data_IF_425952743347
#
_entry.id   IF_425952743347
#
_cell.length_a   1.000
_cell.length_b   1.000
_cell.length_c   1.000
_cell.angle_alpha   90.00
_cell.angle_beta   90.00
_cell.angle_gamma   90.00
#
_symmetry.space_group_name_H-M   'P 1'
#
loop_
_entity.id
_entity.type
_entity.pdbx_description
1 polymer ?
#
# COMPACT_ATOMS: atom_id res chain seq x y z
N UNK A 1 19.91 1.46 -6.79
CA UNK A 1 18.73 1.98 -7.02
C UNK A 1 17.21 1.53 -7.30
N UNK A 2 17.56 0.27 -7.32
CA UNK A 2 16.15 -0.84 -7.34
C UNK A 2 16.02 -1.17 -6.19
N UNK A 3 16.97 -0.49 -5.05
CA UNK A 3 16.46 -1.71 -3.33
C UNK A 3 15.36 -0.98 -2.61
N UNK A 4 14.99 0.84 -2.87
CA UNK A 4 14.38 1.41 -2.41
C UNK A 4 13.04 1.36 -3.03
N UNK A 5 12.89 1.71 -3.91
CA UNK A 5 11.25 1.57 -4.99
C UNK A 5 10.73 -0.38 -4.28
N UNK A 6 11.10 -1.29 -3.69
CA UNK A 6 10.64 -2.05 -3.57
C UNK A 6 10.37 -2.06 -1.99
N UNK A 7 11.11 -1.41 -1.41
CA UNK A 7 10.99 -1.54 0.53
C UNK A 7 9.64 -0.42 0.48
N UNK A 8 9.43 0.47 -0.54
CA UNK A 8 8.15 1.70 -0.82
C UNK A 8 7.33 0.34 -0.72
N UNK A 9 7.09 -0.29 -1.48
CA UNK A 9 5.98 -1.37 -1.15
C UNK A 9 5.73 -1.91 -0.24
N UNK A 10 6.68 -2.74 0.05
CA UNK A 10 6.78 -3.30 1.49
C UNK A 10 5.87 -2.26 2.82
N UNK A 11 6.11 -1.24 2.59
CA UNK A 11 5.93 0.08 4.01
C UNK A 11 4.49 -0.06 3.97
N UNK A 12 3.94 0.37 2.27
CA UNK A 12 2.75 0.55 1.78
C UNK A 12 2.01 -0.40 2.35
N UNK A 13 2.04 -2.00 1.97
CA UNK A 13 1.75 -3.05 2.23
C UNK A 13 1.53 -3.20 3.81
N UNK A 14 2.44 -2.93 4.77
CA UNK A 14 2.32 -2.24 6.27
C UNK A 14 1.61 -1.80 6.89
N UNK A 15 1.31 -0.36 6.39
CA UNK A 15 0.36 0.44 6.54
C UNK A 15 -1.05 0.35 6.40
N UNK A 16 -1.06 -0.72 5.42
CA UNK A 16 -2.24 -1.52 4.74
C UNK A 16 -2.93 -2.28 5.90
N UNK A 17 -1.97 -3.04 6.06
CA UNK A 17 -2.38 -4.06 7.04
C UNK A 17 -2.48 -4.06 8.43
N UNK A 18 -1.97 -2.70 8.84
CA UNK A 18 -2.22 -2.27 10.31
C UNK A 18 -3.83 -1.33 10.34
N UNK A 19 -3.67 -1.04 8.67
CA UNK A 19 -5.49 -0.03 8.89
C UNK A 19 -6.40 -0.86 8.76
N UNK A 20 -5.98 -2.08 8.29
CA UNK A 20 -7.52 -2.86 8.25
C UNK A 20 -7.38 -4.15 8.88
N UNK A 21 -6.72 -4.69 9.92
CA UNK A 21 -5.83 -5.67 10.01
C UNK A 21 -5.66 -6.91 9.47
N UNK A 22 -5.88 -6.61 8.21
CA UNK A 22 -5.78 -7.59 6.97
C UNK A 22 -4.47 -7.16 6.33
N UNK A 23 -3.80 -8.55 5.79
CA UNK A 23 -2.98 -8.20 4.04
C UNK A 23 -3.89 -7.97 3.04
N UNK A 24 -3.23 -6.95 2.02
CA UNK A 24 -4.04 -6.69 1.13
C UNK A 24 -4.59 -8.04 -0.06
N UNK A 25 -3.40 -8.60 -0.01
CA UNK A 25 -3.83 -10.07 -0.49
C UNK A 25 -3.41 -10.70 0.80
N UNK A 26 -4.80 -10.98 1.99
CA UNK A 26 -4.68 -12.34 2.31
C UNK A 26 -5.35 -13.44 1.88
N UNK A 27 -4.79 -14.80 2.22
CA UNK A 27 -5.03 -15.94 1.34
C UNK A 27 -6.13 -16.33 2.21
N UNK A 28 -7.30 -16.95 1.03
CA UNK A 28 -8.41 -17.33 1.50
C UNK A 28 -8.64 -18.53 2.16
N UNK A 29 -9.48 -18.94 3.00
CA UNK A 29 -9.57 -20.30 3.39
C UNK A 29 -10.01 -21.00 2.15
N UNK A 30 -9.36 -22.61 2.49
CA UNK A 30 -9.28 -23.02 0.92
C UNK A 30 -8.55 -22.85 -0.55
N UNK A 31 -7.91 -21.87 -0.82
CA UNK A 31 -7.53 -20.91 -1.70
C UNK A 31 -6.18 -21.89 -1.90
N UNK A 32 -5.92 -22.10 -3.55
CA UNK A 32 -4.63 -22.80 -4.14
C UNK A 32 -3.62 -21.20 -3.96
N UNK A 33 -2.70 -21.72 -3.15
CA UNK A 33 -1.42 -20.15 -3.14
C UNK A 33 -1.33 -20.00 -4.68
N UNK A 34 -1.39 -20.46 -5.87
CA UNK A 34 -1.32 -19.93 -7.15
C UNK A 34 -2.39 -18.89 -7.40
N UNK A 35 -3.45 -19.13 -7.19
CA UNK A 35 -5.00 -18.15 -7.38
C UNK A 35 -4.51 -17.03 -6.34
N UNK A 36 -3.68 -17.16 -5.18
CA UNK A 36 -3.36 -16.00 -4.52
C UNK A 36 -2.12 -14.93 -5.03
N UNK A 37 -1.47 -15.83 -5.71
CA UNK A 37 0.06 -15.43 -6.43
C UNK A 37 -0.85 -14.50 -7.93
N UNK A 38 -1.88 -15.29 -8.26
CA UNK A 38 -2.39 -14.34 -9.65
C UNK A 38 -3.36 -13.56 -8.69
N UNK A 39 -4.05 -13.00 -7.82
CA UNK A 39 -4.83 -12.16 -7.39
C UNK A 39 -3.46 -10.56 -6.89
N UNK A 40 -2.07 -11.12 -6.14
CA UNK A 40 -0.85 -10.57 -5.86
C UNK A 40 -0.27 -9.89 -7.47
N UNK A 41 -0.59 -10.52 -8.63
CA UNK A 41 -0.20 -10.04 -9.33
C UNK A 41 -0.91 -9.16 -10.53
N UNK A 42 -2.04 -9.23 -10.26
CA UNK A 42 -3.12 -9.35 -11.75
C UNK A 42 -4.27 -8.03 -10.50
N UNK A 43 -4.68 -8.04 -9.64
CA UNK A 43 -5.73 -7.57 -9.12
C UNK A 43 -5.31 -6.02 -8.30
N UNK A 44 -5.89 -5.32 -8.46
CA UNK A 44 -5.57 -4.08 -7.93
C UNK A 44 -5.42 -4.07 -6.23
N UNK A 45 -4.95 -3.47 -5.98
CA UNK A 45 -4.82 -2.95 -3.95
C UNK A 45 -6.33 -2.58 -3.93
N UNK A 46 -6.83 -3.14 -2.54
CA UNK A 46 -8.35 -2.97 -2.36
C UNK A 46 -8.24 -1.44 -1.78
N UNK A 47 -9.52 -1.06 -2.01
CA UNK A 47 -9.65 0.67 -1.66
C UNK A 47 -9.50 0.42 -0.28
N UNK A 48 -8.68 1.51 0.40
CA UNK A 48 -8.99 1.86 1.97
C UNK A 48 -9.93 3.03 2.31
N UNK A 49 -10.95 3.04 1.27
CA UNK A 49 -11.69 3.97 1.71
C UNK A 49 -13.02 3.13 1.87
N UNK A 50 -12.90 2.15 1.64
CA UNK A 50 -13.95 1.08 2.13
C UNK A 50 -14.34 0.53 3.42
N UNK A 51 -12.48 1.57 4.09
CA UNK A 51 -12.61 1.11 5.70
C UNK A 51 -13.01 2.78 6.16
N UNK A 52 -13.09 3.75 5.76
CA UNK A 52 -13.36 5.08 6.42
C UNK A 52 -12.05 5.72 6.55
N UNK A 53 -11.04 5.27 5.75
CA UNK A 53 -9.70 6.09 5.36
C UNK A 53 -9.75 7.41 4.59
N UNK A 54 -9.11 8.38 4.96
CA UNK A 54 -8.78 10.05 4.29
C UNK A 54 -8.63 9.58 2.62
N UNK A 55 -9.42 9.94 1.68
CA UNK A 55 -8.90 9.97 0.36
C UNK A 55 -7.22 9.92 0.00
N UNK A 56 -6.71 10.82 0.66
CA UNK A 56 -5.21 11.54 0.15
C UNK A 56 -4.81 10.53 1.36
N UNK A 57 -4.83 10.21 2.59
CA UNK A 57 -4.27 8.99 2.63
C UNK A 57 -3.71 7.42 2.02
N UNK A 58 -5.37 7.35 1.61
CA UNK A 58 -5.71 5.86 0.65
C UNK A 58 -4.98 6.36 -0.81
N UNK A 59 -4.70 7.14 -1.24
CA UNK A 59 -4.17 7.71 -2.20
C UNK A 59 -2.50 7.36 -2.31
N UNK A 60 -2.00 7.88 -0.92
CA UNK A 60 -0.72 7.80 -0.78
C UNK A 60 -0.57 6.26 -0.30
N UNK A 61 -1.15 5.90 0.25
CA UNK A 61 -0.75 4.30 0.30
C UNK A 61 -0.96 3.26 -0.53
N UNK A 62 -1.67 3.34 -1.79
CA UNK A 62 -2.13 2.83 -2.88
C UNK A 62 -0.55 3.29 -4.19
N UNK A 63 -0.34 4.09 -4.24
CA UNK A 63 0.43 4.49 -4.94
C UNK A 63 1.80 4.12 -4.17
N UNK A 64 2.08 3.98 -3.30
CA UNK A 64 3.23 3.17 -2.34
C UNK A 64 3.22 1.77 -2.86
N UNK A 65 1.89 0.71 -2.64
CA UNK A 65 1.63 -0.36 -3.86
C UNK A 65 1.52 -0.36 -5.48
N UNK A 66 1.73 0.34 -5.97
CA UNK A 66 1.40 0.46 -7.41
C UNK A 66 2.30 -0.59 -8.36
N UNK A 67 1.77 -0.91 -8.71
CA UNK A 67 2.43 -2.17 -9.62
C UNK A 67 3.66 -1.52 -10.83
N UNK A 68 3.41 -0.69 -11.13
CA UNK A 68 4.60 0.53 -11.68
C UNK A 68 5.31 1.24 -10.81
N UNK A 69 6.84 0.40 -10.69
CA UNK A 69 7.30 0.92 -10.16
C UNK A 69 7.74 2.30 -9.86
N UNK A 70 8.07 2.78 -11.20
CA UNK A 70 7.86 4.18 -11.47
C UNK A 70 6.71 4.80 -11.09
N UNK A 71 6.04 5.01 -10.48
CA UNK A 71 4.81 5.43 -10.04
C UNK A 71 4.94 5.54 -8.55
N UNK A 72 5.38 5.12 -8.29
CA UNK A 72 5.94 4.40 -6.37
C UNK A 72 6.83 5.48 -5.54
N UNK A 73 6.74 6.44 -4.65
CA UNK A 73 8.05 7.43 -4.06
C UNK A 73 9.59 6.59 -4.26
N UNK A 74 9.97 7.81 -4.95
CA UNK A 74 11.15 7.11 -5.03
C UNK A 74 12.22 6.89 -3.90
N UNK A 75 11.46 6.72 -2.71
CA UNK A 75 12.64 6.42 -1.55
C UNK A 75 11.47 6.49 -0.53
N UNK A 76 11.87 5.45 0.61
CA UNK A 76 11.52 5.59 1.72
C UNK A 76 10.90 6.43 2.57
N UNK A 77 11.78 7.66 2.43
CA UNK A 77 11.99 8.84 2.78
C UNK A 77 11.10 9.56 2.21
N UNK A 78 10.65 10.18 1.08
CA UNK A 78 10.06 10.67 0.12
C UNK A 78 8.15 10.23 0.51
N UNK A 79 7.93 8.75 0.85
CA UNK A 79 6.99 8.27 0.99
C UNK A 79 6.71 8.43 2.88
N UNK A 80 7.66 8.71 3.78
CA UNK A 80 7.48 9.13 4.82
C UNK A 80 7.15 10.66 5.15
N UNK A 81 7.99 11.78 4.14
CA UNK A 81 7.45 13.03 3.88
C UNK A 81 6.04 13.19 3.82
N UNK A 82 5.53 12.37 2.79
CA UNK A 82 4.03 12.39 2.18
C UNK A 82 3.32 12.35 3.37
N UNK A 83 3.43 10.99 4.11
CA UNK A 83 2.66 10.80 5.01
C UNK A 83 2.37 11.78 6.13
N UNK A 84 4.19 12.08 6.48
CA UNK A 84 3.79 13.43 7.38
C UNK A 84 3.27 14.80 7.12
N UNK A 85 3.07 15.44 5.86
CA UNK A 85 2.69 16.27 4.95
C UNK A 85 1.30 16.06 5.77
N UNK A 86 0.65 14.84 5.08
CA UNK A 86 -0.51 14.36 5.76
C UNK A 86 -1.56 14.44 7.58
N UNK A 87 -0.40 13.59 7.91
CA UNK A 87 -0.59 13.55 9.44
C UNK A 87 -0.77 15.28 9.79
N UNK A 88 0.09 16.49 9.63
CA UNK A 88 0.02 17.53 9.58
C UNK A 88 -1.35 18.13 9.25
N UNK A 89 -1.49 17.67 7.79
CA UNK A 89 -3.00 18.61 7.26
C UNK A 89 -4.45 18.08 7.93
N UNK A 90 -3.92 16.91 8.23
CA UNK A 90 -5.36 15.96 9.23
C UNK A 90 -5.22 16.84 10.97
N UNK A 91 -3.97 17.63 11.16
CA UNK A 91 -3.86 18.24 13.02
C UNK A 91 -3.65 17.30 13.62
N UNK A 92 -2.72 16.20 13.09
CA UNK A 92 -1.90 14.86 14.25
C UNK A 92 0.11 15.61 14.24
#
# INVERSE_FOLDING_TARGET
MLAGVRAVYGLGATLFSALTGHAAFERRSGEQVVAQFLRITTQEVPDLREHGIPDDVADTIARAMSREPDQRPATAADFGEQLRTLQRGHGF
#
